data_IF_930221360615
#
_entry.id   IF_930221360615
#
_cell.length_a   1.000
_cell.length_b   1.000
_cell.length_c   1.000
_cell.angle_alpha   90.00
_cell.angle_beta   90.00
_cell.angle_gamma   90.00
#
_symmetry.space_group_name_H-M   'P 1'
#
loop_
_entity.id
_entity.type
_entity.pdbx_description
1 polymer ?
#
# COMPACT_ATOMS: atom_id res chain seq x y z
N UNK A 1 1.87 5.97 22.26
CA UNK A 1 0.33 6.40 22.56
C UNK A 1 -0.61 5.23 22.04
N UNK A 2 0.11 4.13 22.73
CA UNK A 2 -1.37 2.61 22.56
C UNK A 2 -2.35 2.77 23.18
N UNK A 3 -2.70 3.75 24.47
CA UNK A 3 -3.62 3.92 25.28
C UNK A 3 -5.00 4.91 25.26
N UNK A 4 -4.61 5.47 24.11
CA UNK A 4 -5.56 6.78 23.81
C UNK A 4 -6.86 5.75 22.75
N UNK A 5 -5.92 4.73 21.63
CA UNK A 5 -6.93 4.47 20.97
C UNK A 5 -7.78 3.21 20.93
N UNK A 6 -7.08 2.98 22.60
CA UNK A 6 -8.17 1.60 23.38
C UNK A 6 -9.01 2.22 24.52
N UNK A 7 -9.15 3.17 24.88
CA UNK A 7 -9.63 4.06 25.33
C UNK A 7 -11.02 4.32 24.60
N UNK A 8 -10.96 4.57 23.28
CA UNK A 8 -12.38 4.73 22.11
C UNK A 8 -13.09 3.67 22.02
N UNK A 9 -12.35 2.45 22.06
CA UNK A 9 -13.38 1.47 21.99
C UNK A 9 -14.37 0.82 22.19
N UNK A 10 -14.86 1.49 23.69
CA UNK A 10 -15.62 1.20 24.40
C UNK A 10 -16.42 2.39 24.82
N UNK A 11 -15.82 3.40 24.00
CA UNK A 11 -17.00 4.62 24.89
C UNK A 11 -18.39 4.87 23.98
N UNK A 12 -19.44 5.65 24.35
CA UNK A 12 -20.78 5.47 23.48
C UNK A 12 -20.25 6.68 22.80
N UNK A 13 -20.85 6.90 21.35
CA UNK A 13 -20.61 7.77 20.40
C UNK A 13 -20.81 8.71 20.87
N UNK A 14 -21.83 9.49 21.39
CA UNK A 14 -21.65 10.94 21.89
C UNK A 14 -20.97 11.59 23.10
N UNK A 15 -20.13 10.14 23.36
CA UNK A 15 -19.10 10.98 24.33
C UNK A 15 -17.70 11.18 23.80
N UNK A 16 -17.44 9.96 23.21
CA UNK A 16 -16.69 9.99 21.93
C UNK A 16 -16.12 11.31 21.45
N UNK A 17 -17.58 12.14 20.73
CA UNK A 17 -17.85 13.19 19.84
C UNK A 17 -17.53 14.15 20.70
N UNK A 18 -18.29 14.44 21.53
CA UNK A 18 -17.88 15.64 22.38
C UNK A 18 -16.19 15.93 22.68
N UNK A 19 -15.46 14.90 22.72
CA UNK A 19 -14.27 15.19 22.83
C UNK A 19 -13.43 15.66 21.50
N UNK A 20 -13.83 15.81 20.52
CA UNK A 20 -13.59 16.36 19.39
C UNK A 20 -14.32 17.96 18.72
N UNK A 21 -13.60 18.40 17.58
CA UNK A 21 -14.54 19.41 17.08
C UNK A 21 -14.24 19.21 16.13
N UNK A 22 -15.34 19.80 14.88
CA UNK A 22 -15.86 19.64 13.51
C UNK A 22 -14.56 20.49 13.32
N UNK A 23 -13.65 20.08 11.86
CA UNK A 23 -12.40 21.02 11.21
C UNK A 23 -13.08 21.42 9.68
N UNK A 24 -13.38 20.38 9.29
CA UNK A 24 -13.83 20.34 7.98
C UNK A 24 -14.37 19.14 7.30
N UNK A 25 -14.96 19.36 5.75
CA UNK A 25 -15.74 18.41 5.06
C UNK A 25 -14.70 18.11 3.66
N UNK A 26 -13.91 17.19 3.34
CA UNK A 26 -13.30 16.70 2.24
C UNK A 26 -13.62 15.88 1.90
N UNK A 27 -12.85 15.67 -0.23
CA UNK A 27 -12.91 14.58 -0.66
C UNK A 27 -11.98 13.80 -0.06
N UNK A 28 -11.77 12.60 0.50
CA UNK A 28 -10.39 11.67 0.53
C UNK A 28 -10.75 10.68 -0.43
N UNK A 29 -9.08 10.76 -0.66
CA UNK A 29 -8.74 9.49 -1.73
C UNK A 29 -9.39 8.18 -1.92
N UNK A 30 -9.25 7.61 -0.85
CA UNK A 30 -9.68 6.16 -0.47
C UNK A 30 -11.09 6.24 0.36
N UNK A 31 -11.40 7.20 1.15
CA UNK A 31 -12.76 7.40 1.86
C UNK A 31 -13.82 8.26 1.24
N UNK A 32 -13.72 8.84 0.29
CA UNK A 32 -14.62 9.32 -0.30
C UNK A 32 -14.81 11.02 0.22
N UNK A 33 -16.28 11.53 0.44
CA UNK A 33 -16.56 12.40 1.08
C UNK A 33 -16.76 11.82 2.17
N UNK A 34 -15.99 12.57 3.40
CA UNK A 34 -15.62 12.21 4.59
C UNK A 34 -16.05 13.97 5.28
N UNK A 35 -16.11 13.66 6.93
CA UNK A 35 -15.86 14.99 7.65
C UNK A 35 -14.75 14.51 8.48
N UNK A 36 -14.00 15.08 8.90
CA UNK A 36 -12.90 15.55 9.50
C UNK A 36 -13.04 15.67 10.81
N UNK A 37 -12.78 15.37 11.91
CA UNK A 37 -12.70 15.90 13.40
C UNK A 37 -11.34 15.78 13.71
N UNK A 38 -11.15 16.93 14.52
CA UNK A 38 -9.72 17.13 15.86
C UNK A 38 -9.69 16.91 17.32
N UNK A 39 -8.99 16.16 17.67
CA UNK A 39 -8.92 16.15 19.17
C UNK A 39 -9.30 17.92 19.83
N UNK A 40 -9.49 17.92 21.06
CA UNK A 40 -9.81 19.58 21.73
C UNK A 40 -8.42 19.90 22.30
N UNK A 41 -7.79 18.84 22.27
CA UNK A 41 -6.54 18.96 23.48
C UNK A 41 -5.21 18.50 22.43
N UNK A 42 -5.75 17.33 21.41
CA UNK A 42 -4.52 17.36 20.50
C UNK A 42 -4.86 17.87 19.40
N UNK A 43 -4.15 18.99 18.63
CA UNK A 43 -4.64 19.24 16.94
C UNK A 43 -4.21 18.39 16.33
N UNK A 44 -2.95 16.83 16.46
CA UNK A 44 -2.30 15.97 15.70
C UNK A 44 -2.96 14.74 15.94
N UNK A 45 -4.12 14.81 16.51
CA UNK A 45 -5.32 13.90 16.27
C UNK A 45 -6.31 13.48 16.29
N UNK A 46 -6.97 13.49 14.54
CA UNK A 46 -7.99 13.47 13.90
C UNK A 46 -8.28 12.10 13.42
N UNK A 47 -9.51 12.18 13.44
CA UNK A 47 -10.36 11.07 13.01
C UNK A 47 -11.90 11.04 12.13
N UNK A 48 -12.00 10.51 11.24
CA UNK A 48 -12.52 10.79 9.82
C UNK A 48 -14.28 10.59 10.53
N UNK A 49 -15.08 11.23 10.28
CA UNK A 49 -16.57 10.71 10.51
C UNK A 49 -17.40 10.40 9.04
N UNK A 50 -17.94 9.06 8.52
CA UNK A 50 -18.51 8.85 6.98
C UNK A 50 -19.98 8.34 7.30
N UNK A 51 -21.25 9.11 6.86
CA UNK A 51 -22.21 8.65 6.86
C UNK A 51 -22.63 7.90 5.57
N UNK A 52 -23.41 6.42 5.65
CA UNK A 52 -23.61 5.45 4.78
C UNK A 52 -25.07 5.49 4.95
N UNK A 53 -25.97 5.20 3.62
CA UNK A 53 -27.35 5.11 4.08
C UNK A 53 -27.83 3.80 3.14
N UNK A 54 -28.53 3.05 3.80
CA UNK A 54 -29.07 1.86 3.23
C UNK A 54 -30.71 2.07 2.91
N UNK A 55 -31.10 1.92 1.98
CA UNK A 55 -32.46 1.95 1.30
C UNK A 55 -33.47 0.42 2.13
N UNK A 56 -32.54 -0.45 2.52
CA UNK A 56 -33.55 -2.12 2.08
C UNK A 56 -32.95 -2.35 3.89
N UNK A 57 -33.45 -2.84 4.42
CA UNK A 57 -33.55 -3.87 5.64
C UNK A 57 -32.09 -4.98 5.23
N UNK A 58 -31.81 -5.69 4.31
CA UNK A 58 -30.97 -6.47 3.93
C UNK A 58 -29.60 -5.91 3.09
N UNK A 59 -29.71 -4.46 2.89
CA UNK A 59 -28.21 -3.39 2.59
C UNK A 59 -28.00 -3.07 3.99
N UNK A 60 -28.63 -2.83 4.83
CA UNK A 60 -28.21 -2.42 6.10
C UNK A 60 -27.38 -3.21 6.45
N UNK A 61 -28.11 -4.05 6.66
CA UNK A 61 -27.26 -5.86 7.46
C UNK A 61 -25.89 -6.22 6.80
N UNK A 62 -26.42 -5.92 5.71
CA UNK A 62 -25.01 -6.28 4.99
C UNK A 62 -23.88 -5.24 4.88
N UNK A 63 -24.02 -4.03 5.25
CA UNK A 63 -23.00 -2.55 5.34
C UNK A 63 -22.66 -3.27 7.03
N UNK A 64 -23.66 -3.22 7.52
CA UNK A 64 -23.46 -3.06 8.96
C UNK A 64 -22.30 -4.21 9.63
N UNK A 65 -22.66 -5.62 8.60
CA UNK A 65 -21.78 -6.43 9.60
C UNK A 65 -20.18 -6.52 8.65
N UNK A 66 -20.36 -5.79 7.70
CA UNK A 66 -18.89 -5.53 6.64
C UNK A 66 -18.22 -4.57 7.25
N UNK A 67 -18.61 -3.38 8.81
CA UNK A 67 -18.20 -2.65 9.14
C UNK A 67 -17.64 -3.26 10.20
N UNK A 68 -18.40 -3.93 10.84
CA UNK A 68 -18.20 -4.92 12.61
C UNK A 68 -17.19 -6.04 12.09
N UNK A 69 -17.54 -6.59 10.99
CA UNK A 69 -15.88 -7.39 11.20
C UNK A 69 -14.78 -6.67 10.41
N UNK A 70 -14.80 -5.56 9.61
CA UNK A 70 -13.40 -4.69 9.73
C UNK A 70 -12.74 -4.06 10.85
N UNK A 71 -13.93 -3.33 11.73
CA UNK A 71 -13.39 -2.79 13.08
C UNK A 71 -12.77 -4.01 14.11
N UNK A 72 -12.65 -5.28 13.78
CA UNK A 72 -12.29 -6.58 14.60
C UNK A 72 -10.74 -6.47 13.75
N UNK A 73 -10.75 -5.95 12.66
CA UNK A 73 -8.85 -6.10 12.37
C UNK A 73 -7.61 -5.05 13.43
N UNK A 74 -7.34 -6.17 14.27
CA UNK A 74 -6.48 -5.61 15.14
C UNK A 74 -4.85 -5.93 13.88
N UNK A 75 -3.95 -4.28 13.76
CA UNK A 75 -3.25 -4.22 13.05
C UNK A 75 -2.84 -2.66 13.10
N UNK A 76 -1.17 -2.68 13.70
CA UNK A 76 -0.92 -1.27 13.16
C UNK A 76 -0.63 -0.68 12.33
N UNK A 77 -0.42 -1.21 11.17
CA UNK A 77 -0.06 -0.67 9.96
C UNK A 77 -1.62 -0.70 9.19
N UNK A 78 -2.28 -0.93 9.52
CA UNK A 78 -4.17 -0.62 8.85
C UNK A 78 -4.83 0.42 9.86
N UNK A 79 -5.81 1.34 8.82
CA UNK A 79 -6.61 2.16 9.78
C UNK A 79 -7.47 1.30 10.62
N UNK A 80 -7.44 1.97 11.57
CA UNK A 80 -8.55 1.52 12.64
C UNK A 80 -9.77 2.10 12.39
N UNK A 81 -10.99 1.26 12.56
CA UNK A 81 -12.43 1.61 12.87
C UNK A 81 -12.49 1.96 14.54
N UNK A 82 -13.59 2.83 14.95
CA UNK A 82 -13.25 2.71 16.42
C UNK A 82 -14.84 2.95 16.72
N UNK A 83 -15.49 3.31 16.19
CA UNK A 83 -16.97 3.74 16.04
C UNK A 83 -17.93 3.16 14.89
N UNK A 84 -18.86 2.76 15.30
CA UNK A 84 -20.26 2.46 13.73
C UNK A 84 -21.47 2.44 14.62
N UNK A 85 -22.37 3.52 14.44
CA UNK A 85 -23.73 3.70 14.55
C UNK A 85 -24.34 3.47 13.86
N UNK A 86 -25.61 3.18 14.07
CA UNK A 86 -27.13 2.49 13.06
C UNK A 86 -28.30 3.58 13.92
N UNK A 87 -28.69 4.27 13.21
CA UNK A 87 -29.82 5.21 12.96
C UNK A 87 -31.22 4.72 11.96
N UNK A 88 -32.11 4.61 12.15
CA UNK A 88 -33.31 3.75 11.86
C UNK A 88 -34.60 5.29 11.20
N UNK A 89 -34.77 5.48 10.26
CA UNK A 89 -35.35 6.37 9.80
C UNK A 89 -36.66 6.44 9.28
N UNK A 90 -37.58 6.62 9.05
CA UNK A 90 -39.25 7.13 8.25
C UNK A 90 -38.83 8.23 7.39
N UNK A 91 -38.65 8.19 6.32
CA UNK A 91 -38.61 9.49 5.23
C UNK A 91 -39.42 8.89 3.83
N UNK A 92 -40.56 9.90 4.02
CA UNK A 92 -41.30 9.75 2.66
C UNK A 92 -42.02 8.19 2.61
N UNK A 93 -42.79 7.44 3.63
CA UNK A 93 -42.69 5.73 3.99
C UNK A 93 -41.62 5.04 3.20
N UNK A 94 -40.78 5.08 3.17
CA UNK A 94 -39.31 4.22 3.16
C UNK A 94 -38.53 4.14 4.19
N UNK A 95 -38.49 3.26 4.37
CA UNK A 95 -37.39 2.92 5.83
C UNK A 95 -36.46 3.00 5.63
N UNK A 96 -35.35 3.95 6.14
CA UNK A 96 -33.98 4.59 6.09
C UNK A 96 -33.30 4.31 7.10
N UNK A 97 -32.11 3.18 6.84
CA UNK A 97 -30.89 2.95 7.76
C UNK A 97 -29.67 3.95 7.43
N UNK A 98 -29.34 4.84 8.34
CA UNK A 98 -27.82 5.32 8.08
C UNK A 98 -27.22 4.69 9.20
N UNK A 99 -26.07 4.44 8.61
CA UNK A 99 -24.57 4.09 9.50
C UNK A 99 -23.76 5.43 9.49
N UNK A 100 -23.44 5.52 10.65
CA UNK A 100 -21.80 6.71 11.07
C UNK A 100 -20.81 5.76 11.34
N UNK A 101 -19.59 5.47 10.89
CA UNK A 101 -18.35 4.88 11.13
C UNK A 101 -17.66 5.90 11.37
N UNK A 102 -17.01 6.14 12.24
CA UNK A 102 -15.60 6.81 12.98
C UNK A 102 -14.51 6.03 12.94
N UNK A 103 -13.69 6.76 12.54
CA UNK A 103 -11.74 5.77 12.48
C UNK A 103 -10.59 6.89 12.07
N UNK A 104 -9.80 6.18 12.08
CA UNK A 104 -8.40 7.01 12.32
C UNK A 104 -8.68 7.64 11.03
N UNK A 105 -7.91 9.17 11.22
CA UNK A 105 -8.06 9.79 10.06
C UNK A 105 -6.60 10.20 9.88
N UNK A 106 -5.57 10.37 8.92
CA UNK A 106 -4.61 10.86 8.73
C UNK A 106 -4.42 11.78 7.11
N UNK A 107 -3.64 13.17 7.32
CA UNK A 107 -3.77 13.66 5.98
C UNK A 107 -2.41 13.67 5.37
N UNK A 108 -1.29 13.33 5.82
CA UNK A 108 -0.30 13.19 4.90
C UNK A 108 -0.07 11.73 4.81
N UNK A 109 0.58 11.14 3.37
CA UNK A 109 0.87 9.92 2.63
C UNK A 109 2.58 10.06 1.98
N UNK A 110 2.77 8.88 1.98
CA UNK A 110 4.27 8.83 1.07
C UNK A 110 4.62 9.88 0.27
N UNK A 111 3.46 10.08 -0.47
CA UNK A 111 3.90 11.04 -1.76
C UNK A 111 4.18 12.75 -1.10
N UNK A 112 3.10 12.58 -0.05
CA UNK A 112 3.71 14.10 0.33
C UNK A 112 4.70 14.14 0.62
N UNK A 113 5.78 12.94 1.75
CA UNK A 113 6.95 12.91 2.00
C UNK A 113 7.82 12.97 0.79
N UNK A 114 7.49 12.55 -0.40
CA UNK A 114 8.69 12.70 -1.00
C UNK A 114 8.92 13.59 -2.12
N UNK A 115 7.75 14.41 -2.21
CA UNK A 115 7.43 15.77 -3.06
C UNK A 115 8.24 16.68 -1.71
N UNK A 116 7.89 16.58 -0.50
CA UNK A 116 8.18 17.87 0.02
C UNK A 116 9.75 18.07 0.76
N UNK A 117 10.26 16.58 1.05
CA UNK A 117 11.80 16.47 1.56
C UNK A 117 12.66 15.98 0.78
N UNK A 118 12.23 15.83 -0.43
CA UNK A 118 13.46 14.84 -1.74
C UNK A 118 12.76 15.62 -3.02
N UNK A 119 11.81 16.44 -3.22
CA UNK A 119 11.65 16.60 -4.66
C UNK A 119 11.71 17.93 -4.62
N UNK A 120 11.34 18.85 -3.47
CA UNK A 120 11.33 20.49 -3.05
C UNK A 120 12.75 21.30 -3.50
N UNK A 121 12.95 22.28 -4.01
CA UNK A 121 13.92 22.77 -5.12
C UNK A 121 14.65 23.62 -3.27
N UNK A 122 13.65 24.16 -2.89
CA UNK A 122 13.84 24.81 -1.48
C UNK A 122 14.77 24.23 -0.55
N UNK A 123 15.10 23.26 -0.76
CA UNK A 123 15.74 22.34 -0.03
C UNK A 123 17.36 22.05 -0.47
N UNK A 124 17.18 21.83 -1.16
CA UNK A 124 18.44 21.34 -2.36
C UNK A 124 19.86 22.37 -2.87
N UNK A 125 20.56 22.32 -1.62
CA UNK A 125 22.38 22.29 -2.42
C UNK A 125 22.95 20.74 -2.39
N UNK A 126 22.36 19.65 -2.22
CA UNK A 126 22.61 18.65 -2.38
C UNK A 126 21.48 17.95 -3.39
N UNK A 127 21.89 16.89 -3.72
CA UNK A 127 21.33 15.44 -5.06
C UNK A 127 20.42 14.90 -3.64
N UNK A 128 18.64 15.54 -3.45
CA UNK A 128 18.58 14.32 -2.37
C UNK A 128 17.74 12.88 -3.12
N UNK A 129 18.11 12.32 -2.41
CA UNK A 129 17.38 10.99 -2.64
C UNK A 129 16.40 10.46 -1.24
N UNK A 130 15.58 9.37 -1.96
CA UNK A 130 14.66 8.75 -0.58
C UNK A 130 16.01 7.70 0.32
N UNK A 131 15.55 7.56 1.47
CA UNK A 131 17.05 7.13 2.38
C UNK A 131 16.84 6.09 2.18
N UNK A 132 17.24 5.10 1.44
CA UNK A 132 16.86 3.08 1.67
C UNK A 132 16.77 2.30 3.06
N UNK A 133 17.36 3.21 3.49
CA UNK A 133 16.67 2.70 5.33
C UNK A 133 15.04 2.85 5.89
N UNK A 134 14.67 4.08 4.97
CA UNK A 134 13.22 4.36 5.00
C UNK A 134 12.81 3.97 4.25
N UNK A 135 13.05 3.46 3.24
CA UNK A 135 11.98 2.06 1.95
C UNK A 135 12.12 0.69 3.15
N UNK A 136 13.12 0.45 3.55
CA UNK A 136 13.28 -1.13 4.11
C UNK A 136 11.93 -0.61 5.51
N UNK A 137 11.82 0.62 6.18
CA UNK A 137 10.85 0.72 6.80
C UNK A 137 9.77 0.41 6.19
N UNK A 138 9.38 1.03 4.79
CA UNK A 138 8.27 1.23 4.40
C UNK A 138 8.01 0.27 4.08
N UNK A 139 8.68 -0.56 3.18
CA UNK A 139 8.58 -2.01 3.09
C UNK A 139 8.29 -3.49 4.25
N UNK A 140 8.17 -3.62 5.03
CA UNK A 140 8.43 -4.10 6.08
C UNK A 140 7.03 -3.54 6.69
N UNK A 141 6.68 -2.47 7.03
CA UNK A 141 5.41 -2.24 7.65
C UNK A 141 4.30 -2.52 6.30
N UNK A 142 4.14 -2.36 5.29
CA UNK A 142 3.28 -2.57 3.65
C UNK A 142 3.46 -3.86 4.05
N UNK A 143 4.32 -4.93 4.17
CA UNK A 143 4.01 -6.33 3.87
C UNK A 143 3.88 -7.05 5.46
N UNK A 144 3.76 -6.67 6.33
CA UNK A 144 3.25 -6.81 7.60
C UNK A 144 1.59 -6.63 7.43
N UNK A 145 1.16 -5.42 6.78
CA UNK A 145 -0.13 -5.49 6.54
C UNK A 145 -0.49 -5.88 5.76
N UNK A 146 0.05 -6.18 4.51
CA UNK A 146 -0.86 -7.06 3.36
C UNK A 146 -0.57 -8.53 3.60
N UNK A 147 0.29 -9.28 4.49
CA UNK A 147 0.35 -10.25 5.09
C UNK A 147 -1.02 -10.49 5.48
N UNK A 148 -0.96 -9.34 6.92
CA UNK A 148 -2.60 -9.93 8.13
C UNK A 148 -3.50 -9.89 6.95
N UNK A 149 -3.67 -9.12 5.48
CA UNK A 149 -4.89 -9.27 4.82
C UNK A 149 -5.13 -10.10 4.03
N UNK A 150 -3.83 -11.00 3.63
CA UNK A 150 -3.77 -12.00 3.04
C UNK A 150 -4.18 -13.57 3.83
N UNK A 151 -3.77 -13.32 4.91
CA UNK A 151 -4.50 -14.59 5.80
C UNK A 151 -5.53 -14.55 5.92
N UNK A 152 -6.57 -13.10 5.93
CA UNK A 152 -8.29 -12.74 5.93
C UNK A 152 -8.58 -13.16 4.51
N UNK A 153 -8.16 -14.00 3.24
CA UNK A 153 -8.82 -13.92 2.47
C UNK A 153 -8.68 -12.71 1.84
N UNK A 154 -7.52 -11.69 1.66
CA UNK A 154 -8.44 -10.14 1.24
C UNK A 154 -6.96 -9.62 0.75
N UNK A 155 -7.25 -8.29 0.06
CA UNK A 155 -6.10 -7.91 -0.84
C UNK A 155 -6.10 -6.45 -0.90
N UNK A 156 -5.45 -5.46 -0.65
CA UNK A 156 -5.49 -4.13 -0.66
C UNK A 156 -6.01 -3.55 -1.92
N UNK A 157 -5.55 -3.88 -3.12
CA UNK A 157 -6.38 -3.38 -4.44
C UNK A 157 -5.98 -2.17 -4.61
N UNK A 158 -5.52 -0.75 -4.31
CA UNK A 158 -4.84 -0.30 -4.61
C UNK A 158 -3.55 0.36 -4.07
N UNK A 159 -2.26 -0.46 -4.02
CA UNK A 159 -0.93 0.03 -3.39
C UNK A 159 -0.64 0.97 -4.50
N UNK A 160 -0.20 2.21 -3.44
CA UNK A 160 0.39 3.49 -4.69
C UNK A 160 1.00 4.82 -3.61
N UNK A 161 1.87 5.50 -3.57
CA UNK A 161 2.41 6.42 -2.68
C UNK A 161 1.40 7.41 -2.24
N UNK A 162 0.48 7.57 -2.93
CA UNK A 162 -1.06 8.49 -2.60
C UNK A 162 -1.44 7.81 -1.21
N UNK A 163 -1.60 6.38 -1.19
CA UNK A 163 -2.47 5.53 -0.95
C UNK A 163 -2.20 4.88 0.67
N UNK A 164 -0.79 5.23 1.02
CA UNK A 164 -0.16 4.88 2.40
C UNK A 164 0.31 6.30 3.25
N UNK A 165 -0.53 6.02 4.47
CA UNK A 165 -0.89 7.24 5.02
C UNK A 165 0.59 7.04 6.16
N UNK A 166 0.73 8.27 6.71
CA UNK A 166 2.05 8.73 7.41
C UNK A 166 1.13 8.71 9.14
N UNK A 167 1.03 8.14 9.71
CA UNK A 167 0.87 8.97 10.82
C UNK A 167 2.05 9.47 11.92
N UNK A 168 1.83 10.29 13.20
CA UNK A 168 2.83 11.44 13.26
C UNK A 168 4.41 10.93 13.89
N UNK A 169 4.14 9.57 14.18
CA UNK A 169 5.66 9.01 14.43
C UNK A 169 6.23 8.50 13.40
N UNK A 170 5.88 8.78 12.12
CA UNK A 170 6.11 7.97 11.07
C UNK A 170 6.21 6.60 10.70
N UNK A 171 5.11 6.01 11.41
CA UNK A 171 4.68 4.58 10.94
C UNK A 171 3.39 4.80 9.68
N UNK A 172 3.38 3.64 9.51
CA UNK A 172 2.24 3.66 8.00
C UNK A 172 0.96 2.85 8.66
N UNK A 173 0.36 3.63 7.85
CA UNK A 173 -1.13 3.01 8.03
C UNK A 173 -1.51 3.41 6.60
N UNK A 174 -1.95 1.76 6.09
CA UNK A 174 -3.13 1.12 4.94
C UNK A 174 -4.31 1.85 5.20
N UNK A 175 -4.74 2.40 4.17
CA UNK A 175 -6.54 2.23 3.66
C UNK A 175 -6.94 1.50 2.65
N UNK A 176 -7.42 0.51 3.01
CA UNK A 176 -7.54 -0.62 1.90
C UNK A 176 -9.07 -0.05 1.22
N UNK A 177 -9.13 -0.35 -0.03
CA UNK A 177 -10.42 0.35 -0.90
C UNK A 177 -11.83 -0.50 -0.13
N UNK A 178 -11.71 -1.37 0.13
CA UNK A 178 -12.72 -2.04 0.82
C UNK A 178 -13.43 -1.62 2.41
N UNK A 179 -12.18 -0.64 2.99
CA UNK A 179 -12.70 -0.36 4.37
C UNK A 179 -14.36 0.42 4.04
N UNK A 180 -14.13 1.67 3.39
CA UNK A 180 -15.78 1.45 3.37
C UNK A 180 -16.53 0.72 2.35
N UNK A 181 -17.93 0.45 2.47
CA UNK A 181 -18.96 -0.55 2.00
C UNK A 181 -19.02 -0.17 0.67
N UNK A 182 -18.71 -1.13 -0.13
CA UNK A 182 -19.40 -0.20 -1.92
C UNK A 182 -18.29 -0.13 -2.66
N UNK A 183 -17.10 0.48 -2.19
CA UNK A 183 -16.29 1.16 -2.94
C UNK A 183 -15.52 0.24 -4.00
N UNK A 184 -15.09 1.21 -4.83
CA UNK A 184 -14.57 0.55 -6.12
C UNK A 184 -12.72 0.72 -5.72
N UNK A 185 -12.57 -0.83 -6.04
CA UNK A 185 -10.95 -0.93 -6.33
C UNK A 185 -10.28 -0.47 -7.37
N UNK A 186 -8.95 -0.38 -7.33
CA UNK A 186 -7.89 0.18 -8.49
C UNK A 186 -8.58 0.20 -10.22
N UNK A 187 -8.37 -1.64 -10.03
CA UNK A 187 -9.07 -2.38 -11.20
C UNK A 187 -10.39 -1.55 -11.80
N UNK A 188 -11.55 -1.64 -10.92
CA UNK A 188 -13.01 -0.90 -11.33
C UNK A 188 -12.90 0.55 -11.75
N UNK A 189 -12.17 1.07 -10.62
CA UNK A 189 -11.75 2.61 -11.54
C UNK A 189 -11.11 2.64 -12.45
N UNK A 190 -9.97 1.81 -13.03
CA UNK A 190 -10.12 1.57 -13.92
C UNK A 190 -10.50 1.27 -15.15
N UNK A 191 -11.64 0.31 -15.00
CA UNK A 191 -12.36 -0.34 -15.50
C UNK A 191 -13.74 1.27 -16.07
N UNK A 192 -14.09 1.73 -14.76
CA UNK A 192 -15.30 1.98 -15.18
C UNK A 192 -14.91 3.88 -15.18
N UNK A 193 -14.28 4.16 -14.70
CA UNK A 193 -13.92 5.67 -14.78
C UNK A 193 -12.65 5.99 -15.85
N UNK A 194 -11.81 5.34 -16.24
CA UNK A 194 -10.62 5.01 -17.11
C UNK A 194 -9.65 5.84 -15.93
N UNK A 195 -9.77 5.90 -14.66
CA UNK A 195 -8.47 6.51 -13.95
C UNK A 195 -7.52 5.78 -13.95
N UNK A 196 -6.33 6.55 -13.73
CA UNK A 196 -4.98 5.88 -13.69
C UNK A 196 -4.55 4.81 -12.38
N UNK A 197 -3.99 3.41 -12.63
CA UNK A 197 -3.68 2.90 -11.47
C UNK A 197 -2.36 2.29 -11.62
N UNK A 198 -1.79 2.11 -10.66
CA UNK A 198 -0.66 0.77 -10.74
C UNK A 198 -0.96 -0.90 -10.90
N UNK A 199 -1.54 -1.16 -12.37
CA UNK A 199 -1.76 -2.62 -12.70
C UNK A 199 -1.23 -3.46 -12.95
N UNK A 200 -1.04 -4.78 -12.58
CA UNK A 200 0.01 -5.25 -13.13
C UNK A 200 -0.44 -5.69 -14.33
N UNK A 201 0.32 -6.39 -15.54
CA UNK A 201 0.00 -6.96 -16.85
C UNK A 201 -1.01 -7.48 -16.81
N UNK A 202 -1.03 -8.93 -15.94
CA UNK A 202 -1.92 -9.73 -16.28
C UNK A 202 -3.28 -8.79 -15.40
N UNK A 203 -3.75 -7.80 -14.64
CA UNK A 203 -4.77 -6.85 -15.08
C UNK A 203 -5.15 -6.06 -15.73
N UNK A 204 -4.07 -5.57 -16.61
CA UNK A 204 -4.15 -4.81 -17.58
C UNK A 204 -4.65 -5.37 -18.87
N UNK A 205 -3.96 -6.79 -18.98
CA UNK A 205 -4.71 -7.62 -20.17
C UNK A 205 -6.51 -7.79 -19.79
N UNK A 206 -6.92 -7.97 -18.47
CA UNK A 206 -8.26 -8.01 -18.32
C UNK A 206 -9.04 -6.57 -18.47
N UNK A 207 -8.56 -5.80 -18.07
CA UNK A 207 -9.12 -4.71 -18.08
C UNK A 207 -8.92 -4.01 -19.88
N UNK A 208 -8.37 -4.49 -20.54
CA UNK A 208 -8.41 -4.71 -22.03
C UNK A 208 -9.44 -5.14 -22.59
N UNK A 209 -9.94 -6.51 -22.35
CA UNK A 209 -10.58 -7.15 -22.41
C UNK A 209 -11.91 -6.90 -21.57
N UNK A 210 -12.16 -5.88 -21.05
CA UNK A 210 -13.07 -5.25 -19.96
C UNK A 210 -13.68 -6.14 -19.11
N UNK A 211 -12.81 -6.91 -18.72
CA UNK A 211 -13.32 -7.54 -17.93
C UNK A 211 -14.17 -7.59 -16.30
N UNK A 212 -15.30 -7.56 -16.26
CA UNK A 212 -15.93 -6.85 -14.92
C UNK A 212 -14.88 -7.63 -13.87
N UNK A 213 -14.98 -8.90 -13.71
CA UNK A 213 -14.70 -9.73 -12.79
C UNK A 213 -13.07 -10.60 -13.06
N UNK A 214 -12.16 -10.02 -13.24
CA UNK A 214 -11.16 -10.52 -13.42
C UNK A 214 -10.52 -11.80 -12.64
N UNK A 215 -10.25 -12.50 -13.57
CA UNK A 215 -9.87 -13.87 -12.75
C UNK A 215 -7.79 -14.15 -12.66
N UNK A 216 -7.32 -13.58 -12.21
CA UNK A 216 -6.03 -13.21 -11.50
C UNK A 216 -5.81 -13.03 -10.16
N UNK A 217 -4.60 -13.24 -9.53
CA UNK A 217 -4.18 -13.73 -8.86
C UNK A 217 -4.03 -12.42 -7.93
N UNK A 218 -4.99 -11.19 -7.05
CA UNK A 218 -5.08 -10.34 -6.78
C UNK A 218 -4.08 -9.53 -5.48
N UNK A 219 -3.52 -10.59 -5.08
CA UNK A 219 -2.67 -10.82 -3.73
C UNK A 219 -1.43 -10.51 -4.78
N UNK A 220 -0.93 -10.99 -5.83
CA UNK A 220 0.24 -10.82 -6.39
C UNK A 220 -0.15 -9.95 -7.26
N UNK A 221 -1.16 -9.25 -7.78
CA UNK A 221 -1.31 -7.87 -8.31
C UNK A 221 -1.12 -7.03 -7.22
N UNK A 222 -1.16 -6.59 -6.29
CA UNK A 222 -0.65 -6.06 -5.30
C UNK A 222 0.65 -5.80 -4.71
N UNK A 223 1.51 -7.44 -4.67
CA UNK A 223 2.66 -7.08 -4.82
C UNK A 223 3.59 -6.10 -6.00
N UNK A 224 2.82 -6.83 -7.22
CA UNK A 224 3.78 -5.50 -8.49
C UNK A 224 3.35 -4.10 -7.89
N UNK A 225 2.34 -4.01 -7.83
CA UNK A 225 1.78 -2.31 -7.23
C UNK A 225 2.34 -2.03 -6.31
N UNK A 226 2.92 -2.69 -5.34
CA UNK A 226 4.64 -2.18 -4.64
C UNK A 226 5.38 -2.05 -5.08
N UNK A 227 6.23 -3.04 -5.65
CA UNK A 227 7.44 -3.12 -6.45
C UNK A 227 7.45 -1.76 -7.53
N UNK A 228 6.46 -0.99 -7.92
CA UNK A 228 6.44 0.29 -8.60
C UNK A 228 6.45 1.32 -7.95
N UNK A 229 5.63 0.98 -7.04
CA UNK A 229 5.65 2.54 -5.44
C UNK A 229 7.05 2.13 -4.72
N UNK A 230 7.71 1.27 -4.91
CA UNK A 230 9.12 1.36 -4.32
C UNK A 230 9.78 1.92 -5.42
N UNK A 231 9.65 1.44 -6.80
CA UNK A 231 10.52 2.27 -7.72
C UNK A 231 10.15 3.71 -7.74
N UNK A 232 9.14 4.26 -7.78
CA UNK A 232 8.56 5.88 -7.37
C UNK A 232 9.29 6.44 -6.47
N UNK A 233 9.13 5.87 -5.28
CA UNK A 233 9.60 6.68 -4.32
C UNK A 233 11.39 6.67 -4.30
N UNK A 234 12.00 5.56 -5.03
CA UNK A 234 13.61 5.46 -4.77
C UNK A 234 13.86 5.92 -6.09
N UNK A 235 13.02 6.26 -7.40
CA UNK A 235 13.98 7.02 -8.92
C UNK A 235 13.37 8.98 -8.33
N UNK A 236 12.37 9.08 -7.32
CA UNK A 236 11.39 10.48 -7.29
C UNK A 236 10.96 10.61 -8.91
N UNK A 237 10.43 9.25 -9.40
CA UNK A 237 9.71 9.97 -10.74
C UNK A 237 8.28 8.81 -10.49
N UNK A 238 7.36 9.78 -11.32
CA UNK A 238 6.12 9.22 -11.43
C UNK A 238 6.06 7.91 -12.42
N UNK A 239 5.63 6.88 -12.05
CA UNK A 239 5.25 5.01 -12.52
C UNK A 239 4.85 5.29 -14.12
N UNK A 240 3.90 6.60 -13.78
CA UNK A 240 2.79 6.63 -15.23
C UNK A 240 3.53 6.63 -16.81
N UNK A 241 4.58 6.87 -16.54
CA UNK A 241 5.72 7.04 -17.43
C UNK A 241 6.16 5.64 -18.55
N UNK A 242 5.59 4.10 -17.61
CA UNK A 242 6.34 3.26 -18.35
C UNK A 242 4.48 2.69 -18.47
N UNK A 243 3.28 2.90 -18.60
CA UNK A 243 2.21 3.06 -19.09
C UNK A 243 1.35 3.02 -20.65
N UNK A 244 1.31 2.89 -21.23
CA UNK A 244 0.94 2.90 -22.40
C UNK A 244 -0.63 2.63 -21.96
N UNK A 245 -1.56 3.59 -21.38
CA UNK A 245 -2.82 3.75 -20.97
C UNK A 245 -4.01 3.51 -22.01
N UNK A 246 -3.48 3.69 -23.52
CA UNK A 246 -4.23 3.87 -24.73
C UNK A 246 -4.67 2.09 -24.89
N UNK A 247 -3.36 1.69 -25.15
CA UNK A 247 -3.29 0.11 -25.38
C UNK A 247 -3.75 -0.78 -23.67
N UNK A 248 -3.35 0.08 -22.90
CA UNK A 248 -3.54 -0.54 -21.61
C UNK A 248 -2.59 -2.04 -21.38
N UNK A 249 -1.13 -1.56 -22.06
CA UNK A 249 0.04 -1.98 -22.00
C UNK A 249 0.76 -1.47 -20.58
N UNK A 250 2.17 -1.86 -20.07
CA UNK A 250 2.97 -1.50 -18.90
C UNK A 250 4.60 -2.04 -20.01
N UNK A 251 5.52 -1.09 -19.92
CA UNK A 251 6.74 -1.46 -20.39
C UNK A 251 7.64 -2.27 -19.05
N UNK A 252 7.37 -3.15 -19.42
CA UNK A 252 8.58 -4.08 -18.18
C UNK A 252 10.12 -3.60 -18.39
N UNK A 253 10.27 -3.65 -19.87
CA UNK A 253 12.08 -3.11 -19.94
C UNK A 253 12.73 -1.76 -19.14
N UNK A 254 11.83 -0.62 -19.43
CA UNK A 254 11.65 0.47 -18.82
C UNK A 254 11.68 0.48 -17.51
N UNK A 255 11.01 -0.34 -16.53
CA UNK A 255 10.67 -0.11 -15.47
C UNK A 255 12.34 -1.50 -14.50
N UNK A 256 12.75 -2.01 -15.46
CA UNK A 256 13.71 -3.08 -14.97
C UNK A 256 15.06 -2.12 -15.15
N UNK A 257 14.79 -1.11 -16.45
CA UNK A 257 16.11 -0.14 -16.85
C UNK A 257 16.03 1.19 -15.42
N UNK A 258 14.92 1.64 -15.47
CA UNK A 258 14.82 2.44 -14.11
C UNK A 258 15.30 2.13 -12.75
N UNK A 259 15.03 0.09 -12.73
CA UNK A 259 15.48 -0.21 -11.68
C UNK A 259 17.12 -0.04 -11.53
N UNK A 260 17.74 -0.69 -12.41
CA UNK A 260 19.15 -0.51 -12.79
C UNK A 260 19.94 0.78 -12.30
N UNK A 261 19.39 2.07 -12.85
CA UNK A 261 19.56 3.63 -12.48
C UNK A 261 19.82 3.26 -11.38
N UNK A 262 18.64 2.73 -10.19
CA UNK A 262 19.21 2.81 -8.42
C UNK A 262 20.33 2.59 -7.95
N UNK A 263 21.03 1.63 -8.50
CA UNK A 263 21.95 1.10 -8.19
C UNK A 263 22.98 2.30 -8.51
N UNK A 264 23.49 2.72 -9.26
CA UNK A 264 24.13 4.31 -9.63
C UNK A 264 23.86 5.60 -8.61
N UNK A 265 22.49 5.48 -8.26
CA UNK A 265 22.11 6.14 -7.27
C UNK A 265 22.74 6.04 -5.70
N UNK A 266 23.34 4.65 -5.51
CA UNK A 266 23.52 4.08 -4.43
C UNK A 266 22.93 3.38 -3.71
N UNK A 267 21.79 3.20 -4.16
CA UNK A 267 20.89 1.95 -4.01
C UNK A 267 21.48 0.69 -3.26
N UNK A 268 21.30 -0.12 -2.67
CA UNK A 268 21.96 -1.57 -2.76
C UNK A 268 21.23 -2.47 -3.42
N UNK A 269 22.09 -3.47 -3.94
CA UNK A 269 21.73 -4.29 -4.94
C UNK A 269 20.37 -5.74 -4.16
N UNK A 270 20.94 -5.19 -3.23
CA UNK A 270 19.26 -6.14 -2.12
C UNK A 270 18.15 -5.63 -2.62
N UNK A 271 17.83 -4.35 -2.59
CA UNK A 271 16.86 -3.56 -2.29
C UNK A 271 16.34 -3.90 -4.33
N UNK A 272 17.29 -3.25 -5.03
CA UNK A 272 16.66 -3.84 -6.37
C UNK A 272 16.06 -4.50 -6.73
N UNK A 273 16.87 -6.09 -6.31
CA UNK A 273 17.01 -7.13 -6.33
C UNK A 273 15.41 -7.70 -5.77
N UNK A 274 15.00 -6.95 -4.34
CA UNK A 274 13.80 -7.07 -4.35
C UNK A 274 12.31 -7.18 -5.42
N UNK A 275 12.87 -5.14 -5.90
CA UNK A 275 11.99 -4.95 -6.70
C UNK A 275 12.00 -5.80 -8.35
N UNK A 276 13.31 -6.42 -8.28
CA UNK A 276 12.80 -7.57 -9.44
C UNK A 276 12.13 -8.44 -9.38
N UNK A 277 12.01 -8.52 -8.24
CA UNK A 277 10.69 -10.36 -7.57
C UNK A 277 9.72 -9.32 -7.41
N UNK A 278 9.44 -8.03 -6.73
CA UNK A 278 7.91 -8.03 -7.23
C UNK A 278 7.37 -7.29 -8.43
N UNK A 279 8.38 -6.97 -9.66
CA UNK A 279 8.12 -6.91 -11.05
C UNK A 279 8.01 -7.97 -11.43
N UNK A 280 8.30 -9.56 -11.05
CA UNK A 280 8.73 -10.63 -12.21
C UNK A 280 6.68 -10.86 -12.90
N UNK A 281 6.83 -11.78 -13.81
CA UNK A 281 6.31 -12.57 -14.34
C UNK A 281 5.50 -13.54 -12.55
N UNK A 282 4.06 -13.73 -13.33
CA UNK A 282 2.90 -13.59 -12.14
C UNK A 282 3.07 -15.20 -11.49
N UNK A 283 3.90 -15.77 -11.79
CA UNK A 283 3.63 -17.37 -11.72
C UNK A 283 5.44 -17.31 -10.69
N UNK A 284 6.75 -16.79 -11.14
CA UNK A 284 7.44 -16.87 -9.92
C UNK A 284 7.15 -15.31 -9.15
N UNK A 285 6.48 -14.37 -9.43
CA UNK A 285 6.25 -13.11 -8.26
C UNK A 285 6.01 -13.86 -6.96
N UNK A 286 6.61 -13.25 -6.08
CA UNK A 286 6.42 -13.66 -4.69
C UNK A 286 4.92 -13.18 -4.39
N UNK A 287 4.31 -13.79 -3.01
CA UNK A 287 3.47 -13.47 -2.25
C UNK A 287 3.45 -12.55 -0.78
N UNK A 288 2.69 -12.08 -0.28
CA UNK A 288 3.54 -11.35 0.72
C UNK A 288 3.86 -12.09 1.76
N UNK A 289 3.47 -13.34 2.34
CA UNK A 289 3.74 -14.62 3.04
C UNK A 289 5.29 -14.81 3.00
N UNK A 290 5.33 -14.75 1.64
CA UNK A 290 7.11 -15.32 1.35
C UNK A 290 7.98 -14.18 1.38
N UNK A 291 7.63 -12.54 1.21
CA UNK A 291 8.43 -11.58 1.22
C UNK A 291 8.30 -11.28 3.29
N UNK A 292 7.25 -11.43 4.03
CA UNK A 292 7.40 -11.60 5.07
C UNK A 292 8.48 -12.48 5.40
N UNK A 293 8.60 -13.71 5.26
CA UNK A 293 9.59 -14.65 5.79
C UNK A 293 11.20 -14.06 5.37
N UNK A 294 11.06 -13.99 4.57
CA UNK A 294 12.60 -13.22 3.97
C UNK A 294 13.01 -11.40 4.93
N UNK A 295 12.13 -11.10 4.97
CA UNK A 295 12.43 -9.40 5.67
C UNK A 295 12.28 -10.39 7.13
N UNK A 296 11.73 -11.11 7.90
CA UNK A 296 11.63 -11.15 9.41
C UNK A 296 13.15 -11.64 9.57
N UNK A 297 14.38 -11.91 8.85
CA UNK A 297 15.69 -12.43 9.16
C UNK A 297 16.27 -10.82 9.33
N UNK A 298 15.67 -9.69 8.87
CA UNK A 298 16.30 -8.10 9.12
C UNK A 298 15.35 -7.50 9.85
N UNK A 299 14.09 -7.64 10.78
CA UNK A 299 13.36 -7.16 11.31
C UNK A 299 13.81 -6.12 12.80
N UNK A 300 14.61 -7.07 12.92
CA UNK A 300 15.50 -6.15 14.31
C UNK A 300 16.40 -4.89 14.02
N UNK A 301 17.75 -4.81 12.51
CA UNK A 301 17.92 -4.10 11.96
C UNK A 301 16.84 -3.04 11.66
N UNK A 302 16.10 -3.53 10.90
CA UNK A 302 14.90 -2.64 10.44
C UNK A 302 14.53 -1.29 11.24
N UNK A 303 13.64 -2.25 12.22
CA UNK A 303 13.44 -1.34 13.26
C UNK A 303 13.78 -0.35 14.34
N UNK A 304 15.46 -1.46 14.80
CA UNK A 304 16.50 -0.34 15.16
C UNK A 304 17.08 0.33 14.43
N UNK A 305 16.59 0.78 12.94
CA UNK A 305 17.39 1.42 12.05
C UNK A 305 19.03 1.48 12.21
N UNK A 306 19.47 -0.13 11.58
CA UNK A 306 20.70 -0.44 11.62
C UNK A 306 21.02 -0.41 10.05
N UNK A 307 22.03 -0.44 9.52
CA UNK A 307 22.31 -0.47 7.92
C UNK A 307 22.95 -1.82 7.72
N UNK A 308 21.95 -2.90 7.96
CA UNK A 308 22.38 -4.27 7.12
C UNK A 308 22.61 -4.36 5.85
N UNK A 309 22.05 -3.35 4.85
CA UNK A 309 22.40 -3.41 3.67
C UNK A 309 23.58 -2.97 2.88
N UNK A 310 24.25 -2.03 3.65
CA UNK A 310 25.62 -1.55 3.75
C UNK A 310 26.82 -2.68 3.30
N UNK A 311 26.76 -4.07 3.54
CA UNK A 311 27.36 -4.92 2.56
C UNK A 311 26.98 -5.03 1.15
N UNK A 312 25.90 -4.65 0.37
CA UNK A 312 25.19 -5.33 -0.98
C UNK A 312 25.32 -4.03 -1.21
N UNK A 313 25.78 -2.85 -0.81
CA UNK A 313 26.26 -1.94 -1.70
C UNK A 313 27.69 -2.44 -3.03
N UNK A 314 27.42 -1.96 -4.59
CA UNK A 314 28.71 -2.03 -5.13
C UNK A 314 29.56 -1.10 -4.87
N UNK A 315 30.85 -2.11 -3.76
CA UNK A 315 31.66 -0.81 -3.78
C UNK A 315 32.01 -0.28 -5.12
N UNK A 316 32.25 0.79 -5.37
CA UNK A 316 32.69 2.32 -6.03
C UNK A 316 34.12 1.85 -6.53
N UNK A 317 34.53 0.56 -6.82
CA UNK A 317 35.84 0.54 -7.07
C UNK A 317 36.42 -0.30 -8.10
N UNK A 318 36.60 0.81 -8.98
CA UNK A 318 36.61 -0.50 -10.64
C UNK A 318 37.08 -1.70 -10.71
N UNK A 319 35.38 -2.01 -10.85
CA UNK A 319 35.48 -3.55 -12.26
C UNK A 319 34.19 -3.39 -13.25
N UNK A 320 34.52 -2.49 -14.43
CA UNK A 320 33.73 -2.39 -15.34
C UNK A 320 33.63 -4.16 -16.37
N UNK A 321 33.88 -5.30 -15.48
CA UNK A 321 33.67 -6.59 -16.40
C UNK A 321 33.80 -7.52 -15.38
N UNK A 322 32.90 -7.85 -15.23
CA UNK A 322 32.66 -9.48 -14.36
C UNK A 322 31.33 -9.54 -14.52
N UNK A 323 30.19 -9.11 -14.95
CA UNK A 323 28.89 -9.57 -14.98
C UNK A 323 28.23 -9.70 -16.37
N UNK A 324 29.33 -9.72 -17.48
CA UNK A 324 28.86 -10.11 -18.94
C UNK A 324 30.06 -11.79 -18.85
N UNK A 325 30.49 -12.47 -17.89
CA UNK A 325 31.20 -13.49 -18.15
C UNK A 325 30.53 -15.18 -17.64
N UNK A 326 29.22 -13.95 -16.81
CA UNK A 326 28.74 -15.52 -15.99
C UNK A 326 27.28 -15.76 -16.90
N UNK A 327 26.55 -15.02 -17.85
CA UNK A 327 25.56 -15.37 -18.27
C UNK A 327 25.50 -15.49 -19.82
N UNK A 328 26.50 -16.22 -20.23
CA UNK A 328 26.69 -16.24 -21.90
C UNK A 328 26.13 -18.26 -22.05
N UNK A 329 25.81 -18.69 -20.89
CA UNK A 329 25.73 -20.36 -21.44
C UNK A 329 24.74 -20.80 -20.74
N UNK A 330 23.46 -20.57 -21.26
CA UNK A 330 22.84 -21.41 -21.14
C UNK A 330 20.78 -20.57 -21.95
N UNK A 331 21.28 -20.73 -23.47
CA UNK A 331 19.19 -20.49 -23.71
C UNK A 331 18.76 -21.99 -23.17
N UNK A 332 18.03 -22.15 -23.02
CA UNK A 332 17.18 -23.14 -22.62
C UNK A 332 15.62 -23.84 -23.64
N UNK A 333 16.17 -24.40 -24.08
CA UNK A 333 15.06 -25.27 -24.71
C UNK A 333 13.84 -26.33 -23.84
N UNK A 334 12.93 -26.13 -24.32
CA UNK A 334 11.73 -26.60 -23.21
C UNK A 334 11.74 -28.16 -22.34
N UNK A 335 11.08 -28.19 -20.94
CA UNK A 335 10.34 -29.39 -20.64
C UNK A 335 11.49 -29.83 -19.43
N UNK A 336 10.36 -29.51 -17.80
CA UNK A 336 10.12 -30.55 -17.07
C UNK A 336 10.41 -29.83 -15.55
N UNK A 337 9.35 -29.70 -14.80
CA UNK A 337 9.47 -29.61 -13.57
C UNK A 337 10.37 -28.70 -12.42
N UNK A 338 9.95 -27.96 -11.23
CA UNK A 338 10.40 -26.83 -10.51
C UNK A 338 11.60 -27.74 -9.83
N UNK A 339 12.65 -26.93 -9.74
CA UNK A 339 14.33 -27.44 -8.43
C UNK A 339 13.67 -25.66 -7.58
N UNK A 340 13.59 -25.66 -6.63
CA UNK A 340 13.00 -24.32 -5.61
C UNK A 340 14.70 -23.82 -4.97
N UNK A 341 15.24 -22.72 -5.88
CA UNK A 341 16.13 -22.15 -5.05
C UNK A 341 15.67 -21.23 -3.70
N UNK A 342 16.12 -21.93 -2.43
CA UNK A 342 16.38 -21.10 -0.89
C UNK A 342 17.84 -20.94 -1.28
N UNK A 343 17.66 -19.38 -0.79
CA UNK A 343 18.94 -18.50 -0.43
C UNK A 343 19.27 -19.57 0.86
N UNK A 344 21.00 -19.56 1.16
CA UNK A 344 21.92 -20.50 2.08
C UNK A 344 21.71 -20.09 3.40
N UNK A 345 21.23 -21.37 4.07
CA UNK A 345 21.33 -20.64 6.14
C UNK A 345 22.93 -20.83 6.25
N UNK A 346 23.15 -19.14 6.62
CA UNK A 346 24.08 -19.04 7.67
C UNK A 346 24.33 -19.70 8.61
N UNK A 347 25.28 -20.62 8.73
CA UNK A 347 25.98 -21.18 10.07
C UNK A 347 26.93 -20.13 11.07
N UNK A 348 26.49 -20.50 12.29
CA UNK A 348 27.08 -20.53 13.91
C UNK A 348 27.33 -18.76 14.10
#
# INVERSE_FOLDING_TARGET
MGNSNQKLLDEKYENVMKKFKFKESIHHNQLGMIRVYTLKDDNNYSIFEIHKTATTLEEAKLMLTHYKNRKCYNNDNLTQIFFISEQHSQILCQDQTQLTVIGEFFQNNIQNEMIMNYQSKSYSQNNQQFPELRLWQIILQIVNACTFLEKNGRYHGEIKSKNIYLHPDQSLKLTEYNLIYGSMNGYQKALLLNDFQYLSPELLKELRAKNSSPNVDLIKCDVFALGLTLLELASLKSCEQYYDWISKEVHIDRIIQANDLLIQRGYSTLFTNLIYQMISEVETRPKFSDLQEVLSHFENEINNNIDFYSRYLMKQNHQHNIINSMWSRSKPEPISQPQSIFLPHGSH
#
